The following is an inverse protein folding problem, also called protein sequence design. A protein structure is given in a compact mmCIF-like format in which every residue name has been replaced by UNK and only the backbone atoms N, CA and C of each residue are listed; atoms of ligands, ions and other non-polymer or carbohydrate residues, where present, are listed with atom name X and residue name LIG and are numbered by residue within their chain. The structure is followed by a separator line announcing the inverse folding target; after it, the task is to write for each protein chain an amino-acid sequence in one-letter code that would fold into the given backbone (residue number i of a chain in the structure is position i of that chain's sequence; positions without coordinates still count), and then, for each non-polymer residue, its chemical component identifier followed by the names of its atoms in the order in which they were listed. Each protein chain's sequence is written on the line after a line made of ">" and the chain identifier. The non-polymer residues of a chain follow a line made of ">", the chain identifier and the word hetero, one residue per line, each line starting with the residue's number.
data_IF_126490552608
#
_entry.id   IF_126490552608
#
_cell.length_a   1.000
_cell.length_b   1.000
_cell.length_c   1.000
_cell.angle_alpha   90.00
_cell.angle_beta   90.00
_cell.angle_gamma   90.00
#
_symmetry.space_group_name_H-M   'P 1'
#
loop_
_entity.id
_entity.type
_entity.pdbx_description
1 polymer ?
#
# COMPACT_ATOMS: atom_id res chain seq x y z
N UNK A 1 3.44 7.77 19.95
CA UNK A 1 4.79 8.26 19.43
C UNK A 1 4.47 9.79 18.99
N UNK A 2 3.79 10.15 17.91
CA UNK A 2 3.37 11.68 17.80
C UNK A 2 2.11 12.30 18.96
N UNK A 3 1.54 11.39 19.05
CA UNK A 3 0.69 11.69 20.47
C UNK A 3 1.37 12.22 21.69
N UNK A 4 2.81 11.34 22.02
CA UNK A 4 3.34 11.43 23.04
C UNK A 4 4.58 12.68 22.82
N UNK A 5 5.53 12.99 21.68
CA UNK A 5 5.86 13.84 21.39
C UNK A 5 5.18 15.38 21.84
N UNK A 6 3.85 14.93 21.43
CA UNK A 6 3.41 16.44 21.19
C UNK A 6 3.26 16.98 22.65
N UNK A 7 2.27 16.31 23.33
CA UNK A 7 1.89 16.04 24.74
C UNK A 7 2.89 16.75 25.50
N UNK A 8 4.30 16.25 25.17
CA UNK A 8 5.85 16.50 26.31
C UNK A 8 6.06 18.18 25.48
N UNK A 9 5.73 18.78 24.74
CA UNK A 9 5.93 19.48 23.82
C UNK A 9 7.05 19.72 23.12
N UNK A 10 7.39 18.17 22.39
CA UNK A 10 8.59 18.29 21.80
C UNK A 10 8.16 18.54 20.48
N UNK A 11 9.28 18.99 19.10
CA UNK A 11 9.10 19.56 18.44
C UNK A 11 8.87 18.77 17.22
N UNK A 12 7.67 19.10 16.42
CA UNK A 12 7.04 18.19 15.41
C UNK A 12 6.66 19.15 14.13
N UNK A 13 7.46 19.33 13.48
CA UNK A 13 7.55 20.22 12.54
C UNK A 13 6.57 20.01 11.26
N UNK A 14 6.53 18.70 11.04
CA UNK A 14 5.91 18.23 10.24
C UNK A 14 5.74 16.78 9.85
N UNK A 15 3.95 16.21 9.82
CA UNK A 15 3.51 14.98 9.64
C UNK A 15 3.09 14.55 8.12
N UNK A 16 3.74 13.55 7.37
CA UNK A 16 3.55 13.16 6.37
C UNK A 16 2.75 11.78 6.81
N UNK A 17 1.44 11.42 5.53
CA UNK A 17 1.31 10.74 5.42
C UNK A 17 1.23 9.93 3.89
N UNK A 18 2.00 9.11 3.54
CA UNK A 18 1.94 8.52 2.28
C UNK A 18 1.02 7.89 1.83
N UNK A 19 0.04 8.04 1.08
CA UNK A 19 -0.70 7.51 0.42
C UNK A 19 -0.31 6.53 -0.61
N UNK A 20 -0.62 4.99 -0.71
CA UNK A 20 -0.11 4.74 -1.71
C UNK A 20 -1.13 3.84 -2.70
N UNK A 21 -2.59 4.37 -2.24
CA UNK A 21 -3.87 3.80 -3.30
C UNK A 21 -4.36 2.74 -3.34
N UNK A 22 -4.07 1.69 -1.79
CA UNK A 22 -4.05 0.52 -1.50
C UNK A 22 -4.37 -0.03 -0.15
N UNK A 23 -3.93 1.28 0.93
CA UNK A 23 -4.59 1.25 2.22
C UNK A 23 -5.73 0.85 2.31
N UNK A 24 -5.77 0.22 3.99
CA UNK A 24 -7.28 -0.50 4.23
C UNK A 24 -8.12 0.05 4.50
N UNK A 25 -9.44 0.14 4.62
CA UNK A 25 -10.55 1.29 4.54
C UNK A 25 -10.31 2.04 6.37
N UNK A 26 -9.95 1.31 7.27
CA UNK A 26 -9.85 1.30 8.55
C UNK A 26 -8.35 2.60 8.91
N UNK A 27 -7.61 2.46 7.96
CA UNK A 27 -6.59 3.22 7.68
C UNK A 27 -6.73 4.83 7.25
N UNK A 28 -7.74 4.72 6.26
CA UNK A 28 -8.02 5.69 6.04
C UNK A 28 -9.14 6.21 6.44
N UNK A 29 -10.13 5.78 7.09
CA UNK A 29 -11.08 6.36 8.33
C UNK A 29 -10.24 6.99 8.99
N UNK A 30 -8.77 6.51 9.85
CA UNK A 30 -8.15 6.84 10.76
C UNK A 30 -7.43 8.07 10.62
N UNK A 31 -7.01 8.57 9.20
CA UNK A 31 -6.64 9.60 8.61
C UNK A 31 -6.59 10.70 8.70
N UNK A 32 -8.28 11.45 8.69
CA UNK A 32 -8.97 12.67 8.77
C UNK A 32 -8.89 12.77 9.97
N UNK A 33 -9.19 11.98 11.07
CA UNK A 33 -9.34 11.94 12.60
C UNK A 33 -8.28 12.41 13.26
N UNK A 34 -7.10 12.00 12.68
CA UNK A 34 -5.85 12.16 13.39
C UNK A 34 -5.17 13.30 12.64
N UNK A 35 -4.93 13.79 11.49
CA UNK A 35 -5.11 15.15 11.21
C UNK A 35 -5.66 16.38 12.00
N UNK A 36 -6.90 15.93 12.04
CA UNK A 36 -7.65 16.96 12.74
C UNK A 36 -7.33 17.34 14.55
N UNK A 37 -6.49 16.36 15.04
CA UNK A 37 -6.62 15.74 16.26
C UNK A 37 -4.92 16.67 16.32
N UNK A 38 -3.92 16.53 15.18
CA UNK A 38 -2.89 16.90 15.16
C UNK A 38 -2.81 18.96 14.56
N UNK A 39 -4.17 18.95 13.84
CA UNK A 39 -4.38 20.61 13.65
C UNK A 39 -4.57 21.20 14.88
N UNK A 40 -5.58 20.62 15.63
CA UNK A 40 -6.15 20.78 16.95
C UNK A 40 -4.70 21.60 18.18
N UNK A 41 -3.70 21.24 18.00
CA UNK A 41 -2.01 20.81 18.39
C UNK A 41 -1.29 22.12 17.45
N UNK A 42 -1.60 22.27 16.32
CA UNK A 42 -0.96 23.78 15.95
C UNK A 42 0.03 22.26 15.03
N UNK A 43 0.14 21.26 14.69
CA UNK A 43 0.92 19.95 14.27
C UNK A 43 0.24 20.28 12.75
N UNK A 44 1.39 20.69 11.66
CA UNK A 44 0.79 20.45 10.20
C UNK A 44 1.08 19.21 9.70
N UNK A 45 -0.16 18.55 8.92
CA UNK A 45 0.05 17.33 8.32
C UNK A 45 -0.22 17.74 6.74
N UNK A 46 0.24 16.65 5.80
CA UNK A 46 0.12 16.64 4.45
C UNK A 46 0.04 14.84 4.06
N UNK A 47 -0.76 15.06 3.00
CA UNK A 47 -0.86 13.47 2.13
C UNK A 47 0.44 13.66 1.25
N UNK A 48 0.95 12.52 1.18
CA UNK A 48 1.80 12.42 -0.21
C UNK A 48 1.75 11.07 -0.97
N UNK A 49 1.90 11.53 -2.62
CA UNK A 49 2.18 10.36 -2.85
C UNK A 49 2.88 10.13 -4.56
N UNK A 50 3.14 9.02 -4.68
CA UNK A 50 4.21 8.62 -5.74
C UNK A 50 3.41 8.85 -6.84
N UNK A 51 4.36 9.74 -7.16
CA UNK A 51 3.76 10.08 -8.92
C UNK A 51 5.10 9.57 -10.10
N UNK A 52 4.57 8.54 -11.28
CA UNK A 52 5.51 7.82 -11.96
C UNK A 52 5.87 8.99 -12.96
N UNK A 53 7.18 9.05 -12.86
CA UNK A 53 8.03 10.37 -14.16
C UNK A 53 8.38 9.45 -15.28
N UNK A 54 8.69 8.34 -15.20
CA UNK A 54 9.24 6.76 -16.37
C UNK A 54 8.66 6.23 -16.03
N UNK A 55 7.72 5.36 -16.80
CA UNK A 55 6.56 4.30 -16.87
C UNK A 55 7.06 3.58 -18.73
N UNK A 56 7.06 2.60 -18.48
CA UNK A 56 7.24 1.60 -19.71
C UNK A 56 6.06 0.89 -20.27
N UNK A 57 5.10 0.73 -19.34
CA UNK A 57 3.66 0.14 -19.98
C UNK A 57 2.62 0.90 -19.29
N UNK A 58 2.16 1.10 -20.14
CA UNK A 58 0.56 1.99 -20.37
C UNK A 58 -0.94 0.74 -20.02
N UNK A 59 -1.76 1.97 -19.13
CA UNK A 59 -1.66 3.01 -18.79
C UNK A 59 -0.63 3.67 -17.66
N UNK A 60 -0.52 5.09 -17.21
CA UNK A 60 0.12 5.96 -16.43
C UNK A 60 -0.23 5.07 -15.06
N UNK A 61 0.05 4.88 -14.43
CA UNK A 61 -0.71 4.26 -12.34
C UNK A 61 0.34 5.44 -11.93
N UNK A 62 -1.07 5.64 -10.49
CA UNK A 62 -0.90 6.72 -9.62
C UNK A 62 -1.29 5.64 -8.14
N UNK A 63 -1.54 4.77 -8.15
CA UNK A 63 -1.62 3.68 -6.85
C UNK A 63 -0.80 2.27 -7.28
N UNK A 64 -0.25 1.91 -6.01
CA UNK A 64 0.44 0.72 -6.06
C UNK A 64 -0.31 -0.44 -6.48
N UNK A 65 -2.09 -0.40 -6.78
CA UNK A 65 -2.35 -1.59 -7.33
C UNK A 65 -2.23 -1.80 -8.96
N UNK A 66 -2.74 -0.06 -9.33
CA UNK A 66 -2.47 -0.18 -11.30
C UNK A 66 -0.99 -0.31 -11.06
N UNK A 67 0.09 0.09 -10.26
CA UNK A 67 1.22 -0.04 -10.88
C UNK A 67 1.40 -1.62 -10.84
N UNK A 68 0.99 -2.61 -9.98
CA UNK A 68 1.08 -4.20 -10.50
C UNK A 68 0.14 -4.75 -11.35
N UNK A 69 -1.03 -4.13 -11.50
CA UNK A 69 -1.93 -4.64 -12.64
C UNK A 69 -1.24 -4.15 -14.49
N UNK A 70 -0.56 -2.71 -14.18
CA UNK A 70 -0.13 -2.29 -15.31
C UNK A 70 1.00 -3.30 -15.67
N UNK A 71 1.99 -3.78 -15.22
CA UNK A 71 3.35 -4.03 -14.47
C UNK A 71 3.45 -5.87 -14.97
N UNK A 72 1.81 -6.25 -14.27
CA UNK A 72 1.66 -7.63 -14.07
C UNK A 72 2.45 -8.23 -13.23
N UNK A 73 2.97 -7.91 -11.95
CA UNK A 73 3.80 -7.70 -11.21
C UNK A 73 3.21 -8.44 -9.57
N UNK A 74 4.05 -8.73 -8.76
CA UNK A 74 3.84 -8.60 -7.48
C UNK A 74 4.43 -7.23 -6.43
N UNK A 75 4.05 -6.85 -5.17
CA UNK A 75 4.53 -6.48 -4.32
C UNK A 75 6.24 -6.72 -4.31
N UNK A 76 7.46 -5.82 -4.60
CA UNK A 76 8.65 -6.15 -4.35
C UNK A 76 8.94 -7.11 -2.79
N UNK A 77 8.26 -6.98 -2.21
CA UNK A 77 8.49 -7.42 -0.35
C UNK A 77 7.83 -9.51 -0.53
N UNK A 78 6.98 -9.15 -2.18
CA UNK A 78 6.69 -10.71 -2.41
C UNK A 78 8.18 -11.38 -2.95
N UNK A 79 8.32 -10.58 -3.63
CA UNK A 79 10.31 -10.89 -3.98
C UNK A 79 11.42 -10.92 -3.03
N UNK A 80 10.97 -10.84 -1.47
CA UNK A 80 11.68 -10.65 -0.45
C UNK A 80 13.00 -8.98 -0.65
N UNK A 81 12.09 -8.03 -1.25
CA UNK A 81 12.55 -6.92 -1.46
C UNK A 81 12.01 -5.68 -1.01
N UNK A 82 12.73 -4.86 -0.37
CA UNK A 82 12.05 -3.45 0.56
C UNK A 82 11.49 -2.79 -0.58
N UNK A 83 11.65 -2.83 -1.60
CA UNK A 83 11.40 -1.76 -2.66
C UNK A 83 10.09 -1.34 -2.94
N UNK A 84 9.38 -1.91 -2.28
CA UNK A 84 7.96 -1.34 -2.49
C UNK A 84 7.64 -0.18 -1.42
N UNK A 85 8.22 -0.60 -0.24
CA UNK A 85 8.08 0.48 0.50
C UNK A 85 9.41 2.35 0.32
N UNK A 86 10.34 1.51 0.10
CA UNK A 86 10.96 2.75 -0.77
C UNK A 86 10.65 3.33 -1.44
N UNK A 87 10.17 3.19 -2.94
CA UNK A 87 9.45 3.50 -3.89
C UNK A 87 7.90 4.05 -3.56
N UNK A 88 7.19 3.65 -2.76
CA UNK A 88 5.69 4.31 -2.43
C UNK A 88 5.28 4.88 -1.56
N UNK A 89 6.23 4.84 -0.01
CA UNK A 89 6.26 5.39 0.83
C UNK A 89 7.38 6.51 1.24
N UNK A 90 8.62 6.03 1.07
CA UNK A 90 9.94 7.21 1.33
C UNK A 90 10.10 8.02 0.09
N UNK A 91 10.16 7.54 -0.54
CA UNK A 91 10.59 8.20 -2.27
C UNK A 91 9.47 9.60 -2.27
N UNK A 92 8.03 9.44 -2.23
CA UNK A 92 7.20 10.62 -2.30
C UNK A 92 7.21 11.41 -0.95
N UNK A 93 7.41 10.72 0.09
CA UNK A 93 8.11 11.92 1.59
C UNK A 93 9.51 12.60 0.94
N UNK A 94 10.26 12.03 0.29
CA UNK A 94 11.34 12.70 -0.10
C UNK A 94 11.23 13.29 -1.19
N UNK A 95 10.21 13.43 -2.30
CA UNK A 95 10.04 14.58 -3.05
C UNK A 95 9.40 15.59 -2.34
N UNK A 96 8.10 15.19 -1.30
CA UNK A 96 8.07 17.09 -0.48
C UNK A 96 8.89 17.25 0.57
N UNK A 97 10.00 16.86 0.79
CA UNK A 97 11.03 17.52 1.92
C UNK A 97 12.07 18.09 0.70
N UNK A 98 12.30 17.73 -0.22
CA UNK A 98 12.97 18.58 -0.80
C UNK A 98 12.41 19.82 -1.59
N UNK A 99 10.97 19.78 -1.35
CA UNK A 99 10.42 21.06 -1.98
C UNK A 99 10.10 22.19 -0.39
N UNK A 100 10.96 21.53 0.40
CA UNK A 100 9.96 22.03 2.28
C UNK A 100 11.20 23.27 2.34
N UNK A 101 10.33 24.28 2.55
CA UNK A 101 11.40 25.22 2.84
C UNK A 101 12.33 25.34 3.97
N UNK A 102 11.62 24.53 5.02
CA UNK A 102 12.81 24.15 6.56
C UNK A 102 13.63 23.41 6.27
N UNK A 103 13.31 22.29 5.34
CA UNK A 103 14.37 21.26 5.05
C UNK A 103 15.35 21.78 4.25
N UNK A 104 15.10 22.44 2.95
CA UNK A 104 16.04 23.24 2.24
C UNK A 104 17.16 24.34 3.31
N UNK A 105 16.63 25.18 3.78
CA UNK A 105 17.33 26.04 4.73
C UNK A 105 18.09 24.78 5.55
N UNK A 106 17.77 23.83 6.13
CA UNK A 106 18.52 22.91 6.82
C UNK A 106 19.60 22.60 5.89
N UNK A 107 19.50 21.81 5.16
CA UNK A 107 20.35 21.18 4.00
C UNK A 107 21.15 22.18 3.94
N UNK A 108 21.41 23.11 3.45
CA UNK A 108 21.65 24.46 2.68
C UNK A 108 23.01 24.84 3.84
N UNK A 109 22.46 24.72 5.34
CA UNK A 109 23.21 24.96 6.34
C UNK A 109 24.16 23.87 6.77
N UNK A 110 24.09 23.12 6.23
CA UNK A 110 24.91 21.37 6.79
C UNK A 110 24.18 21.10 7.46
N UNK A 111 22.96 20.98 7.52
CA UNK A 111 22.85 20.13 9.00
C UNK A 111 21.50 18.73 8.20
N UNK A 112 21.22 18.15 9.03
CA UNK A 112 20.17 17.20 8.41
C UNK A 112 18.63 17.41 9.01
N UNK A 113 17.68 16.51 8.69
CA UNK A 113 16.45 16.77 8.71
C UNK A 113 16.35 15.71 9.52
N UNK A 114 15.61 15.56 10.98
CA UNK A 114 15.20 14.55 11.81
C UNK A 114 14.09 13.95 11.28
N UNK A 115 13.99 12.70 10.57
CA UNK A 115 13.07 11.91 11.09
C UNK A 115 13.04 10.88 12.03
N UNK A 116 11.43 10.70 12.39
CA UNK A 116 11.15 10.26 13.68
C UNK A 116 10.23 8.94 13.17
N UNK A 117 10.76 8.25 13.30
CA UNK A 117 10.31 6.34 12.90
C UNK A 117 9.42 5.72 14.00
N UNK A 118 8.58 5.21 14.51
CA UNK A 118 7.78 4.89 14.94
C UNK A 118 8.35 3.20 15.12
N UNK A 119 9.48 2.70 15.28
CA UNK A 119 9.50 1.46 15.86
C UNK A 119 9.36 1.14 17.18
N UNK A 120 8.56 0.27 17.62
CA UNK A 120 8.52 -0.12 19.01
C UNK A 120 9.57 -0.80 19.66
N UNK A 121 10.07 -0.95 21.13
CA UNK A 121 10.50 -1.91 21.73
C UNK A 121 10.24 -3.44 21.73
N UNK A 122 9.41 -3.93 20.74
CA UNK A 122 9.50 -5.29 20.40
C UNK A 122 10.54 -5.90 19.81
N UNK A 123 10.82 -7.34 19.93
CA UNK A 123 11.60 -8.17 19.28
C UNK A 123 11.41 -8.01 18.03
N UNK A 124 9.87 -7.95 16.95
CA UNK A 124 9.36 -7.46 16.20
C UNK A 124 10.39 -6.26 15.50
N UNK A 125 10.39 -5.22 15.97
CA UNK A 125 10.86 -4.34 15.42
C UNK A 125 12.02 -3.98 16.23
N UNK A 126 12.43 -4.56 16.67
CA UNK A 126 14.15 -4.98 17.05
C UNK A 126 15.29 -5.07 15.73
N UNK A 127 14.75 -6.15 15.18
CA UNK A 127 14.81 -6.91 13.99
C UNK A 127 15.44 -5.49 12.82
N UNK A 128 14.24 -4.97 12.52
CA UNK A 128 13.91 -3.94 11.47
C UNK A 128 15.13 -2.73 11.91
N UNK A 129 15.01 -2.13 13.27
CA UNK A 129 15.64 -1.48 13.65
C UNK A 129 17.69 -1.54 13.48
N UNK A 130 17.80 -3.23 14.02
CA UNK A 130 19.48 -3.55 13.85
C UNK A 130 19.67 -3.62 12.49
N UNK A 131 18.45 -3.70 11.44
CA UNK A 131 19.17 -3.71 9.80
C UNK A 131 19.05 -1.91 9.46
N UNK A 132 18.80 -0.95 9.81
CA UNK A 132 18.67 0.82 9.53
C UNK A 132 19.61 1.14 10.39
N UNK A 133 19.89 0.74 12.06
CA UNK A 133 20.61 1.81 12.89
C UNK A 133 21.78 1.95 12.05
N UNK A 134 22.62 1.74 11.39
CA UNK A 134 23.70 1.61 10.85
C UNK A 134 23.62 2.32 9.19
N UNK A 135 22.93 3.08 8.51
CA UNK A 135 22.51 3.83 7.72
C UNK A 135 22.65 5.13 7.89
N UNK A 136 23.73 5.79 7.70
CA UNK A 136 24.06 6.83 7.23
C UNK A 136 23.64 8.00 5.75
N UNK A 137 22.21 8.87 6.19
CA UNK A 137 21.88 9.49 5.09
C UNK A 137 22.61 10.74 5.12
N UNK A 138 23.53 11.46 4.25
CA UNK A 138 23.84 13.26 4.59
C UNK A 138 22.95 13.94 4.55
N UNK A 139 21.56 14.05 4.05
CA UNK A 139 20.44 14.58 4.29
C UNK A 139 18.88 14.36 5.50
N UNK A 140 19.54 12.98 6.17
CA UNK A 140 18.69 12.77 7.25
C UNK A 140 19.38 11.98 8.17
N UNK A 141 18.94 12.70 9.90
CA UNK A 141 18.87 11.42 10.34
C UNK A 141 17.48 11.37 10.95
N UNK A 142 17.60 9.80 11.75
CA UNK A 142 16.77 9.06 12.05
C UNK A 142 16.61 8.98 13.36
N UNK A 143 15.88 9.83 14.05
CA UNK A 143 15.49 9.22 15.75
C UNK A 143 14.04 8.45 15.85
N UNK A 144 13.93 7.53 17.27
CA UNK A 144 13.23 5.97 17.42
C UNK A 144 12.51 6.56 19.05
N UNK A 145 11.44 7.59 18.88
CA UNK A 145 10.94 8.09 20.11
C UNK A 145 10.64 6.71 21.21
N UNK A 146 9.47 6.19 20.46
CA UNK A 146 9.47 4.67 21.39
C UNK A 146 10.43 4.03 21.53
N UNK A 147 11.77 3.63 21.35
CA UNK A 147 12.52 2.83 21.41
C UNK A 147 13.71 3.63 22.71
N UNK A 148 13.52 5.16 22.56
CA UNK A 148 13.75 5.95 23.73
C UNK A 148 12.96 6.02 24.56
N UNK A 149 12.08 5.49 24.69
CA UNK A 149 11.03 5.48 25.70
C UNK A 149 10.97 4.24 26.36
N UNK A 150 11.28 3.12 25.74
CA UNK A 150 11.29 2.17 25.98
C UNK A 150 9.59 0.77 25.97
N UNK A 151 8.98 1.90 24.90
CA UNK A 151 7.74 1.83 25.15
C UNK A 151 7.36 0.58 23.64
N UNK A 152 6.68 -0.80 24.51
CA UNK A 152 6.21 -1.69 23.29
C UNK A 152 4.72 -1.32 22.56
N UNK A 153 4.02 -2.31 22.18
CA UNK A 153 2.68 -1.61 21.41
C UNK A 153 2.02 -1.17 22.47
N UNK A 154 1.64 -2.23 23.55
CA UNK A 154 0.42 -1.58 24.55
C UNK A 154 0.39 -0.52 24.90
N UNK A 155 1.59 -0.13 25.64
CA UNK A 155 2.03 1.36 25.64
C UNK A 155 1.37 2.22 24.71
N UNK A 156 1.75 2.03 23.33
CA UNK A 156 1.14 2.96 22.43
C UNK A 156 -0.12 2.70 22.34
N UNK A 157 -0.75 1.50 22.76
CA UNK A 157 -2.11 1.66 22.32
C UNK A 157 -3.15 2.58 23.90
N UNK A 158 -2.29 2.05 24.88
CA UNK A 158 -2.71 2.70 26.28
C UNK A 158 -2.63 4.51 25.73
N UNK A 159 -1.73 4.70 25.21
CA UNK A 159 -1.34 6.01 25.31
C UNK A 159 -2.37 6.92 24.04
N UNK A 160 -2.89 6.35 23.18
CA UNK A 160 -3.29 7.17 22.06
C UNK A 160 -5.01 6.77 22.35
N UNK A 161 -5.50 5.61 23.64
CA UNK A 161 -6.58 5.89 24.10
C UNK A 161 -6.58 7.08 25.44
N UNK A 162 -5.68 7.15 25.59
CA UNK A 162 -5.72 8.11 26.77
C UNK A 162 -5.90 9.51 26.13
N UNK A 163 -5.68 9.98 25.06
CA UNK A 163 -5.68 11.19 24.14
C UNK A 163 -7.09 11.31 23.26
N UNK A 164 -7.99 10.22 24.12
CA UNK A 164 -9.18 10.60 23.20
C UNK A 164 -9.29 9.95 22.08
N UNK A 165 -8.49 9.25 21.02
CA UNK A 165 -8.18 8.80 19.97
C UNK A 165 -8.32 7.06 19.79
N UNK A 166 -9.50 7.11 18.71
CA UNK A 166 -9.53 5.75 18.49
C UNK A 166 -8.21 4.71 18.59
N UNK A 167 -7.88 3.94 19.02
CA UNK A 167 -6.99 2.87 18.36
C UNK A 167 -6.70 2.35 17.39
N UNK A 168 -5.98 2.57 16.12
CA UNK A 168 -5.84 2.77 14.57
C UNK A 168 -5.35 0.86 14.64
N UNK A 169 -5.98 0.25 13.74
CA UNK A 169 -5.34 -1.14 13.64
C UNK A 169 -4.03 -1.00 12.92
N UNK A 170 -3.32 -1.89 12.59
CA UNK A 170 -2.13 -1.76 11.48
C UNK A 170 -2.36 -1.75 10.13
N UNK A 171 -1.63 -0.31 9.88
CA UNK A 171 -1.62 -0.15 8.86
C UNK A 171 -0.88 -0.52 7.73
N UNK A 172 -1.30 -1.10 6.27
CA UNK A 172 -0.57 -2.07 5.22
C UNK A 172 -1.76 -1.86 4.45
N UNK A 173 -1.54 -1.97 2.86
CA UNK A 173 -2.00 -2.47 2.22
C UNK A 173 -2.81 -3.40 2.59
N UNK A 174 -3.92 -3.78 1.96
CA UNK A 174 -4.58 -4.83 1.83
C UNK A 174 -4.62 -6.60 1.53
N UNK A 175 -3.36 -6.08 0.41
CA UNK A 175 -2.50 -7.05 -0.12
C UNK A 175 -1.42 -7.04 0.33
N UNK A 176 -0.87 -6.82 1.56
CA UNK A 176 0.35 -6.79 1.76
C UNK A 176 0.89 -7.90 2.11
N UNK A 177 2.35 -8.51 1.79
CA UNK A 177 2.90 -9.96 2.15
C UNK A 177 2.35 -10.16 3.50
N UNK A 178 2.39 -9.21 4.22
CA UNK A 178 2.74 -9.02 5.74
C UNK A 178 1.56 -9.29 6.41
N UNK A 179 0.14 -9.23 5.71
CA UNK A 179 -1.49 -9.53 5.89
C UNK A 179 -1.41 -10.83 6.93
N UNK A 180 -1.99 -10.91 8.14
CA UNK A 180 -2.38 -12.05 8.12
C UNK A 180 -3.55 -12.79 8.00
N UNK A 181 -3.92 -13.74 7.99
CA UNK A 181 -5.22 -14.54 7.75
C UNK A 181 -6.52 -14.04 8.09
N UNK A 182 -6.51 -13.57 9.28
CA UNK A 182 -7.51 -12.92 10.18
C UNK A 182 -7.59 -11.58 9.04
N UNK A 183 -7.17 -11.01 8.62
CA UNK A 183 -7.05 -9.67 7.85
C UNK A 183 -7.57 -9.41 6.71
N UNK A 184 -7.35 -10.76 6.11
CA UNK A 184 -8.06 -11.29 4.85
C UNK A 184 -9.55 -11.73 4.85
N UNK A 185 -9.64 -12.56 5.92
CA UNK A 185 -10.98 -12.65 6.11
C UNK A 185 -12.03 -11.31 6.20
N UNK A 186 -11.40 -10.46 7.14
CA UNK A 186 -12.62 -9.24 7.25
C UNK A 186 -11.95 -8.25 5.98
N UNK A 187 -11.94 -8.48 5.11
CA UNK A 187 -11.63 -7.72 3.56
C UNK A 187 -13.27 -7.48 2.47
N UNK A 188 -13.63 -6.98 2.62
CA UNK A 188 -14.68 -6.91 1.59
C UNK A 188 -14.46 -7.48 0.45
N UNK A 189 -15.68 -7.90 -0.03
CA UNK A 189 -15.80 -8.54 -1.65
C UNK A 189 -15.11 -7.88 -2.40
N UNK A 190 -15.25 -6.45 -2.78
CA UNK A 190 -14.38 -5.96 -3.83
C UNK A 190 -12.71 -5.70 -3.72
N UNK A 191 -12.40 -5.66 -2.38
CA UNK A 191 -11.16 -6.01 -1.95
C UNK A 191 -10.44 -7.77 -2.47
N UNK A 192 -11.02 -8.50 -1.92
CA UNK A 192 -10.72 -10.10 -2.39
C UNK A 192 -10.97 -10.21 -4.06
N UNK A 193 -11.39 -10.18 -4.63
CA UNK A 193 -11.90 -9.78 -5.85
C UNK A 193 -10.07 -9.05 -6.54
N UNK A 194 -10.04 -8.10 -6.03
CA UNK A 194 -8.45 -7.57 -6.58
C UNK A 194 -7.39 -8.12 -6.23
N UNK A 195 -7.83 -8.71 -4.81
CA UNK A 195 -6.48 -9.87 -4.58
C UNK A 195 -6.27 -10.86 -5.89
N UNK A 196 -7.55 -11.79 -6.29
CA UNK A 196 -7.29 -12.78 -7.08
C UNK A 196 -6.70 -12.11 -8.07
N UNK A 197 -7.33 -10.69 -8.79
CA UNK A 197 -6.57 -10.16 -10.50
C UNK A 197 -5.35 -10.16 -10.23
N UNK A 198 -4.89 -9.30 -9.03
CA UNK A 198 -3.46 -8.92 -8.85
C UNK A 198 -2.37 -9.98 -9.00
N UNK A 199 -2.97 -11.54 -8.53
CA UNK A 199 -2.57 -12.43 -8.72
C UNK A 199 -2.37 -13.91 -9.77
N UNK A 200 -3.48 -13.48 -10.73
CA UNK A 200 -3.61 -13.96 -11.51
C UNK A 200 -3.00 -13.25 -13.03
N UNK A 201 -3.16 -11.81 -13.02
CA UNK A 201 -2.52 -10.99 -13.68
C UNK A 201 -0.91 -11.37 -13.77
N UNK A 202 -0.52 -11.19 -12.35
CA UNK A 202 1.08 -11.88 -12.24
C UNK A 202 1.32 -13.09 -12.34
N UNK A 203 0.61 -14.44 -12.25
CA UNK A 203 0.96 -15.70 -12.17
C UNK A 203 1.98 -16.10 -13.42
N UNK A 204 1.87 -15.60 -14.90
CA UNK A 204 2.14 -16.35 -16.12
C UNK A 204 4.35 -15.67 -15.38
N UNK A 205 4.32 -14.63 -15.02
CA UNK A 205 6.11 -14.12 -14.47
C UNK A 205 6.13 -14.93 -13.52
N UNK A 206 5.41 -15.43 -12.25
CA UNK A 206 6.10 -15.86 -11.09
C UNK A 206 6.78 -17.70 -11.49
N UNK A 207 8.30 -17.08 -10.52
CA UNK A 207 9.15 -18.05 -10.51
C UNK A 207 9.68 -18.99 -9.44
N UNK A 208 9.92 -18.39 -8.79
CA UNK A 208 10.47 -18.46 -7.04
C UNK A 208 9.07 -17.97 -5.96
N UNK A 209 7.66 -17.90 -6.75
CA UNK A 209 6.78 -17.40 -5.21
C UNK A 209 5.04 -17.83 -5.70
N UNK A 210 4.54 -18.40 -5.52
CA UNK A 210 3.46 -19.01 -5.16
C UNK A 210 2.21 -17.93 -5.18
N UNK A 211 2.50 -16.57 -5.13
CA UNK A 211 1.65 -15.46 -4.42
C UNK A 211 2.49 -14.18 -4.04
N UNK A 212 1.28 -13.73 -3.51
CA UNK A 212 1.33 -12.29 -2.59
C UNK A 212 1.94 -13.07 -0.91
N UNK A 213 1.71 -14.18 -0.75
CA UNK A 213 2.07 -14.79 0.43
C UNK A 213 3.37 -15.84 0.17
N UNK A 214 3.95 -15.37 -1.11
CA UNK A 214 5.06 -15.67 -1.46
C UNK A 214 5.58 -17.63 -1.47
N UNK A 215 5.58 -18.03 -0.30
CA UNK A 215 5.28 -19.62 -0.18
C UNK A 215 4.55 -20.03 0.95
N UNK A 216 4.16 -21.40 0.72
CA UNK A 216 3.37 -22.01 1.66
C UNK A 216 4.12 -22.17 2.81
N UNK A 217 3.37 -21.69 3.56
CA UNK A 217 3.70 -21.79 5.35
C UNK A 217 3.39 -22.95 5.88
N UNK A 218 3.81 -24.22 5.90
CA UNK A 218 2.88 -25.28 7.08
C UNK A 218 2.68 -24.84 8.53
N UNK A 219 3.45 -23.73 9.29
CA UNK A 219 2.32 -23.75 10.57
C UNK A 219 3.56 -24.31 11.31
N UNK A 220 5.12 -24.19 11.13
CA UNK A 220 5.63 -25.03 12.46
C UNK A 220 6.29 -23.68 13.08
N UNK A 221 6.71 -24.07 14.27
CA UNK A 221 7.07 -23.01 14.89
C UNK A 221 6.70 -21.76 15.53
N UNK A 222 4.98 -21.90 15.84
CA UNK A 222 4.37 -20.80 15.95
C UNK A 222 3.96 -20.06 14.96
N UNK A 223 4.58 -20.63 13.62
CA UNK A 223 3.54 -19.60 12.86
C UNK A 223 2.34 -20.30 12.03
N UNK A 224 1.31 -19.30 11.72
CA UNK A 224 0.24 -19.87 11.43
C UNK A 224 -0.36 -20.23 10.02
N UNK A 225 -0.52 -21.83 9.87
CA UNK A 225 -0.87 -22.32 8.50
C UNK A 225 -1.39 -21.68 7.64
N UNK A 226 -0.60 -21.16 6.24
CA UNK A 226 -1.31 -20.76 5.03
C UNK A 226 -0.78 -21.02 3.81
N UNK A 227 -1.39 -20.84 2.83
CA UNK A 227 -0.59 -21.38 1.35
C UNK A 227 0.36 -19.79 1.03
N UNK A 228 1.12 -20.10 -0.04
CA UNK A 228 1.55 -19.04 -0.12
C UNK A 228 1.27 -18.16 -1.16
N UNK A 229 -0.03 -18.36 -1.94
CA UNK A 229 -1.08 -16.96 -2.78
C UNK A 229 -2.18 -16.78 -1.58
N UNK A 230 -2.45 -15.58 -1.87
CA UNK A 230 -3.97 -15.40 -0.84
C UNK A 230 -4.90 -15.84 -1.68
N UNK A 231 -5.05 -15.90 -3.24
CA UNK A 231 -5.94 -16.53 -3.92
C UNK A 231 -6.92 -17.82 -3.37
N UNK A 232 -5.55 -18.57 -3.28
CA UNK A 232 -5.35 -20.07 -2.07
C UNK A 232 -6.51 -19.86 -0.95
N UNK A 233 -5.83 -18.93 -0.60
CA UNK A 233 -6.53 -18.61 0.97
C UNK A 233 -8.24 -18.62 1.09
N UNK A 234 -8.15 -16.98 -0.24
CA UNK A 234 -9.83 -17.08 -0.17
C UNK A 234 -10.84 -17.80 -0.86
N UNK A 235 -10.16 -18.86 -1.66
CA UNK A 235 -10.90 -20.34 -2.14
C UNK A 235 -11.11 -21.04 -1.28
N UNK A 236 -9.53 -21.27 -0.44
CA UNK A 236 -9.83 -22.80 1.32
C UNK A 236 -11.05 -22.08 2.18
N UNK A 237 -10.93 -21.10 2.36
CA UNK A 237 -11.79 -19.84 3.65
C UNK A 237 -13.19 -19.96 2.99
N UNK A 238 -13.84 -20.19 1.25
CA UNK A 238 -14.79 -19.40 1.09
C UNK A 238 -15.63 -18.20 1.11
N UNK A 239 -14.46 -17.31 0.95
CA UNK A 239 -14.40 -16.06 1.18
C UNK A 239 -14.88 -15.23 -0.33
N UNK A 240 -14.65 -16.02 -1.36
CA UNK A 240 -15.82 -15.47 -2.56
C UNK A 240 -15.55 -17.03 -3.18
N UNK A 241 -17.06 -17.06 -4.16
CA UNK A 241 -17.15 -18.41 -5.08
C UNK A 241 -16.38 -18.68 -5.82
N UNK A 242 -15.82 -20.21 -5.84
CA UNK A 242 -14.85 -20.72 -6.83
C UNK A 242 -15.18 -20.25 -7.98
N UNK A 243 -16.53 -20.36 -8.42
CA UNK A 243 -16.72 -20.14 -10.05
C UNK A 243 -16.58 -18.79 -10.83
N UNK A 244 -16.61 -17.80 -9.27
CA UNK A 244 -16.10 -16.30 -9.84
C UNK A 244 -14.55 -16.23 -9.13
N UNK A 245 -13.98 -16.88 -9.09
CA UNK A 245 -12.41 -16.75 -8.76
C UNK A 245 -11.93 -17.50 -9.84
N UNK A 246 -12.46 -18.30 -10.63
CA UNK A 246 -12.29 -19.13 -11.56
C UNK A 246 -12.46 -17.90 -12.95
N UNK A 247 -13.27 -17.62 -13.33
CA UNK A 247 -13.76 -16.35 -13.94
C UNK A 247 -12.92 -14.82 -14.09
N UNK A 248 -12.80 -14.68 -13.28
CA UNK A 248 -11.49 -13.64 -12.57
C UNK A 248 -10.40 -14.12 -13.27
N UNK A 249 -9.71 -15.32 -12.85
CA UNK A 249 -8.71 -15.84 -12.99
C UNK A 249 -8.31 -16.18 -15.03
N UNK A 250 -9.48 -16.30 -15.63
CA UNK A 250 -9.61 -16.39 -16.46
C UNK A 250 -9.88 -15.55 -17.80
N UNK A 251 -10.70 -14.80 -17.33
CA UNK A 251 -11.01 -12.98 -18.08
C UNK A 251 -10.47 -12.01 -17.79
N UNK A 252 -10.23 -11.86 -16.37
CA UNK A 252 -9.50 -10.26 -16.45
C UNK A 252 -8.29 -10.07 -16.50
N UNK A 253 -7.79 -10.78 -16.51
CA UNK A 253 -6.11 -10.60 -17.24
C UNK A 253 -5.98 -10.57 -18.54
N UNK A 254 -7.10 -11.43 -19.75
CA UNK A 254 -7.08 -11.22 -20.53
C UNK A 254 -7.72 -9.88 -21.39
N UNK A 255 -9.01 -9.14 -20.54
CA UNK A 255 -9.85 -8.07 -21.23
C UNK A 255 -8.79 -7.00 -20.36
N UNK A 256 -7.87 -6.80 -19.38
CA UNK A 256 -7.01 -6.25 -19.51
C UNK A 256 -5.87 -5.81 -20.41
N UNK A 257 -5.34 -6.93 -20.67
CA UNK A 257 -4.52 -6.69 -21.49
C UNK A 257 -4.68 -6.04 -23.08
N UNK A 258 -6.15 -6.33 -23.26
CA UNK A 258 -6.84 -5.93 -24.38
C UNK A 258 -7.03 -4.39 -24.46
N UNK A 259 -7.67 -4.38 -23.28
CA UNK A 259 -7.75 -2.63 -22.69
C UNK A 259 -6.13 -1.91 -23.08
N UNK A 260 -5.69 -2.31 -22.28
CA UNK A 260 -4.24 -1.57 -22.55
C UNK A 260 -3.47 -1.75 -23.84
N UNK A 261 -3.41 -2.78 -24.60
CA UNK A 261 -3.05 -2.59 -26.05
C UNK A 261 -3.71 -1.25 -27.10
N UNK A 262 -4.83 -1.39 -26.39
CA UNK A 262 -5.91 -0.19 -27.10
C UNK A 262 -5.46 1.18 -26.59
N UNK A 263 -5.26 1.16 -25.30
CA UNK A 263 -4.64 2.10 -24.40
C UNK A 263 -3.43 3.28 -25.13
N UNK A 264 -2.39 2.10 -25.09
CA UNK A 264 -1.50 2.44 -25.82
C UNK A 264 -1.48 3.09 -27.25
N UNK A 265 -2.10 2.47 -27.99
CA UNK A 265 -2.29 2.99 -28.96
C UNK A 265 -3.03 4.10 -29.43
N UNK A 266 -4.04 4.38 -28.65
CA UNK A 266 -5.02 5.92 -28.53
C UNK A 266 -3.62 7.32 -28.46
N UNK A 267 -4.58 7.88 -29.54
CA UNK A 267 -4.05 9.63 -29.50
C UNK A 267 -4.90 10.09 -28.61
N UNK A 268 -4.01 11.27 -28.37
CA UNK A 268 -4.61 11.91 -27.12
C UNK A 268 -4.38 11.72 -25.14
N UNK A 269 -5.67 12.17 -24.83
CA UNK A 269 -5.53 11.97 -23.79
C UNK A 269 -6.16 10.40 -23.24
N UNK A 270 -4.95 9.81 -22.86
CA UNK A 270 -4.98 8.27 -22.42
C UNK A 270 -6.45 7.84 -21.25
N UNK A 271 -7.09 6.94 -21.23
CA UNK A 271 -8.00 6.63 -20.07
C UNK A 271 -7.16 6.00 -19.34
N UNK A 272 -7.62 6.36 -17.64
CA UNK A 272 -6.88 5.93 -16.73
C UNK A 272 -7.10 4.54 -16.24
N UNK A 273 -6.66 3.69 -15.43
CA UNK A 273 -6.45 2.42 -14.97
C UNK A 273 -7.94 2.33 -14.06
N UNK A 274 -8.14 3.71 -13.70
CA UNK A 274 -8.84 3.60 -12.33
C UNK A 274 -10.51 3.40 -13.16
N UNK A 275 -10.77 3.59 -14.34
CA UNK A 275 -11.87 3.64 -15.12
C UNK A 275 -12.14 2.23 -15.51
N UNK A 276 -10.85 1.09 -15.80
CA UNK A 276 -10.95 0.18 -15.77
C UNK A 276 -11.43 -0.73 -14.25
N UNK A 277 -10.63 -0.67 -13.78
CA UNK A 277 -11.50 -1.13 -12.29
C UNK A 277 -12.25 -1.22 -11.79
N UNK A 278 -13.14 0.31 -12.31
CA UNK A 278 -14.34 0.71 -11.98
C UNK A 278 -15.36 -0.78 -12.42
N UNK A 279 -14.94 -0.79 -14.10
CA UNK A 279 -15.63 -1.93 -14.70
C UNK A 279 -15.34 -3.27 -14.24
N UNK A 280 -14.16 -3.33 -14.21
CA UNK A 280 -13.90 -4.58 -13.47
C UNK A 280 -14.52 -5.03 -11.98
N UNK A 281 -14.51 -3.92 -10.91
CA UNK A 281 -15.14 -4.06 -9.69
C UNK A 281 -16.72 -4.23 -9.80
N UNK A 282 -17.26 -3.39 -11.23
CA UNK A 282 -18.74 -3.82 -11.12
C UNK A 282 -19.10 -5.51 -12.00
N UNK A 283 -18.41 -6.06 -12.44
CA UNK A 283 -18.54 -6.50 -13.49
C UNK A 283 -17.98 -8.56 -12.92
N UNK A 284 -17.07 -7.97 -12.01
CA UNK A 284 -16.36 -9.40 -11.47
C UNK A 284 -17.09 -10.15 -11.02
N UNK A 285 -17.42 -11.72 -11.30
CA UNK A 285 -18.23 -12.51 -10.77
C UNK A 285 -19.60 -12.90 -11.84
N UNK A 286 -19.64 -12.26 -13.14
CA UNK A 286 -20.26 -12.45 -13.64
C UNK A 286 -19.49 -12.30 -14.94
N UNK A 287 -19.17 -13.81 -15.39
CA UNK A 287 -18.18 -14.48 -16.73
C UNK A 287 -19.23 -13.58 -18.08
N UNK A 288 -20.21 -13.91 -17.93
CA UNK A 288 -21.53 -13.38 -19.36
C UNK A 288 -20.99 -11.86 -20.12
N UNK A 289 -20.77 -10.85 -19.04
CA UNK A 289 -20.48 -9.48 -19.39
C UNK A 289 -19.09 -8.90 -19.51
N UNK A 290 -17.91 -9.73 -18.84
CA UNK A 290 -16.51 -9.44 -19.31
C UNK A 290 -15.88 -9.63 -20.81
N UNK A 291 -16.54 -10.37 -21.26
CA UNK A 291 -16.62 -10.59 -22.74
C UNK A 291 -17.37 -9.80 -23.84
N UNK A 292 -18.81 -9.97 -23.46
CA UNK A 292 -19.80 -9.70 -24.08
C UNK A 292 -20.20 -8.25 -24.39
N UNK A 293 -19.46 -7.13 -23.49
CA UNK A 293 -19.21 -5.86 -23.28
C UNK A 293 -18.12 -5.21 -24.15
N UNK A 294 -17.60 -5.70 -25.44
CA UNK A 294 -16.31 -4.86 -25.82
C UNK A 294 -16.67 -3.00 -26.31
N UNK A 295 -18.22 -2.80 -26.21
CA UNK A 295 -18.78 -1.35 -26.32
C UNK A 295 -18.44 -0.75 -24.52
N UNK A 296 -18.85 -1.49 -23.46
CA UNK A 296 -18.70 -1.02 -21.83
C UNK A 296 -17.24 0.00 -22.27
N UNK A 297 -16.09 -0.99 -23.12
CA UNK A 297 -15.29 0.36 -23.14
C UNK A 297 -15.02 1.05 -24.46
N UNK A 298 -15.86 1.09 -24.97
CA UNK A 298 -15.91 1.95 -26.64
C UNK A 298 -16.68 3.32 -26.08
N UNK A 299 -16.30 4.31 -25.33
CA UNK A 299 -16.04 5.83 -25.29
C UNK A 299 -14.98 6.15 -25.09
N UNK A 300 -14.31 5.60 -26.39
CA UNK A 300 -13.44 6.19 -26.94
C UNK A 300 -13.16 7.30 -28.21
N UNK A 301 -14.53 7.32 -28.72
CA UNK A 301 -14.45 8.72 -29.37
C UNK A 301 -15.48 10.04 -29.31
N UNK A 302 -14.44 11.14 -28.57
CA UNK A 302 -15.43 12.40 -28.77
C UNK A 302 -16.38 12.38 -29.80
N UNK A 303 -17.70 12.90 -29.37
CA UNK A 303 -18.59 13.39 -30.21
C UNK A 303 -17.69 15.03 -30.06
N UNK A 304 -18.14 15.42 -31.41
CA UNK A 304 -17.39 16.40 -31.72
C UNK A 304 -17.97 17.32 -31.13
#
# INVERSE_FOLDING_TARGET
>A
MLVELVERGEPVDQVLFADVGAEKRETLAFVPVFRGWLAERGVPSAIVRYAPKNFKNWPAYRTLTENLLTNGTLPGIAFGRGTCSQKWKAAPQHAWARTWPPAIAAWAAGRRVVKLIGYDASPADDRRYRAVQSLDDPLYEHRYPLREWGWRRDDCERRIAAAGLPVPPKSACFYCTAARPAEIRGLPRAQLRQIVLIEARAKPRLRNVEGLWRQTVKGARGATPRPGSMTAFIRQEGLLDPAEIEAIAALAPRSLLRWQAAVAQSEGARPEMARWMTVFDAFAGDPGDMDSAPSLYAGLERRS
#
